data_IF_692896608120
#
_entry.id   IF_692896608120
#
_cell.length_a   1.000
_cell.length_b   1.000
_cell.length_c   1.000
_cell.angle_alpha   90.00
_cell.angle_beta   90.00
_cell.angle_gamma   90.00
#
_symmetry.space_group_name_H-M   'P 1'
#
loop_
_entity.id
_entity.type
_entity.pdbx_description
1 polymer ?
#
# COMPACT_ATOMS: atom_id res chain seq x y z
N UNK A 1 -9.49 -6.26 -5.28
CA UNK A 1 -9.11 -7.07 -6.20
C UNK A 1 -7.39 -7.19 -5.80
N UNK A 2 -6.94 -8.35 -5.33
CA UNK A 2 -5.70 -8.64 -5.12
C UNK A 2 -4.47 -8.65 -5.99
N UNK A 3 -3.65 -8.68 -5.54
CA UNK A 3 -2.11 -8.57 -5.81
C UNK A 3 -1.61 -10.23 -6.19
N UNK A 4 -1.19 -10.73 -7.38
CA UNK A 4 -1.19 -11.98 -7.79
C UNK A 4 -0.12 -12.30 -6.79
N UNK A 5 -0.07 -13.22 -6.17
CA UNK A 5 0.96 -13.88 -5.07
C UNK A 5 2.37 -14.76 -5.56
N UNK A 6 2.22 -14.69 -7.48
CA UNK A 6 3.52 -15.50 -8.08
C UNK A 6 4.15 -14.16 -8.42
N UNK A 7 3.81 -13.15 -9.06
CA UNK A 7 4.19 -11.59 -9.88
C UNK A 7 5.08 -11.14 -8.51
N UNK A 8 6.29 -10.51 -8.82
CA UNK A 8 6.94 -9.36 -8.35
C UNK A 8 6.17 -8.36 -8.23
N UNK A 9 6.06 -7.21 -6.97
CA UNK A 9 5.33 -5.90 -7.13
C UNK A 9 5.77 -5.02 -8.23
N UNK A 10 4.49 -4.54 -8.69
CA UNK A 10 4.79 -3.30 -9.68
C UNK A 10 4.89 -4.13 -10.94
N UNK A 11 4.83 -5.47 -11.57
CA UNK A 11 4.41 -5.68 -12.41
C UNK A 11 3.35 -6.13 -13.45
N UNK A 12 2.11 -6.07 -12.74
CA UNK A 12 0.73 -6.14 -12.72
C UNK A 12 0.26 -4.80 -13.34
N UNK A 13 -0.52 -4.85 -13.89
CA UNK A 13 -1.49 -3.44 -14.68
C UNK A 13 -2.53 -3.05 -13.51
N UNK A 14 -2.23 -1.83 -12.90
CA UNK A 14 -3.17 -0.89 -12.00
C UNK A 14 -2.07 -1.00 -10.34
N UNK A 15 -1.02 -1.33 -10.24
CA UNK A 15 -0.16 -1.69 -9.08
C UNK A 15 0.99 -1.09 -9.53
N UNK A 16 2.20 -0.51 -8.69
CA UNK A 16 3.20 0.20 -8.36
C UNK A 16 3.98 -0.88 -7.55
N UNK A 17 5.22 -0.29 -8.30
CA UNK A 17 6.53 -1.18 -7.00
C UNK A 17 7.68 -0.39 -7.49
N UNK A 18 8.46 -0.12 -6.51
CA UNK A 18 9.91 0.01 -6.65
C UNK A 18 10.76 -0.68 -6.25
N UNK A 19 11.54 -1.35 -6.94
CA UNK A 19 12.99 -2.70 -6.78
C UNK A 19 14.42 -2.25 -6.25
N UNK A 20 14.19 -2.51 -4.89
CA UNK A 20 15.75 -2.19 -4.43
C UNK A 20 16.87 -2.39 -4.19
N UNK A 21 16.94 -3.32 -5.65
CA UNK A 21 17.88 -3.90 -5.82
C UNK A 21 18.79 -3.36 -7.12
N UNK A 22 17.40 -2.92 -7.73
CA UNK A 22 18.29 -1.70 -9.00
C UNK A 22 17.97 -0.53 -9.07
N UNK A 23 16.88 0.00 -8.13
CA UNK A 23 16.89 1.09 -7.98
C UNK A 23 15.41 1.92 -9.79
N UNK A 24 14.70 1.08 -9.87
CA UNK A 24 13.61 1.12 -11.07
C UNK A 24 12.23 0.98 -10.25
N UNK A 25 11.49 2.21 -11.00
CA UNK A 25 10.51 1.94 -10.90
C UNK A 25 9.03 0.91 -11.72
N UNK A 26 8.17 0.35 -11.65
CA UNK A 26 7.44 -0.49 -11.69
C UNK A 26 6.16 -0.55 -11.90
N UNK A 27 5.39 0.01 -13.01
CA UNK A 27 4.22 0.27 -13.02
C UNK A 27 3.55 -0.58 -14.45
N UNK A 28 2.63 -1.70 -13.51
CA UNK A 28 2.57 -2.63 -14.58
C UNK A 28 2.93 -3.13 -15.37
N UNK A 29 4.30 -3.06 -15.61
CA UNK A 29 5.17 -3.79 -16.63
C UNK A 29 6.20 -4.69 -15.85
N UNK A 30 6.61 -5.41 -16.38
CA UNK A 30 7.94 -6.49 -16.33
C UNK A 30 9.47 -5.80 -16.39
N UNK A 31 9.23 -4.61 -16.77
CA UNK A 31 10.75 -3.30 -17.55
C UNK A 31 10.63 -2.00 -16.56
N UNK A 32 11.52 -1.74 -15.79
CA UNK A 32 11.20 -1.05 -15.01
C UNK A 32 11.88 0.33 -15.58
N UNK A 33 11.75 1.19 -15.04
CA UNK A 33 11.85 2.50 -15.67
C UNK A 33 12.96 3.48 -14.77
N UNK A 34 13.71 4.09 -15.22
CA UNK A 34 15.38 4.21 -14.07
C UNK A 34 14.09 5.32 -13.25
N UNK A 35 14.65 4.89 -11.62
CA UNK A 35 13.70 5.47 -10.69
C UNK A 35 14.57 5.44 -9.28
N UNK A 36 15.43 6.54 -8.84
CA UNK A 36 16.26 6.69 -7.84
C UNK A 36 17.33 5.67 -7.32
N UNK A 37 18.45 5.86 -6.62
CA UNK A 37 19.41 5.18 -6.09
C UNK A 37 19.09 3.71 -6.04
N UNK A 38 19.80 2.90 -6.14
CA UNK A 38 20.04 1.33 -5.33
C UNK A 38 19.64 1.42 -3.91
N UNK A 39 19.41 0.82 -3.45
CA UNK A 39 19.00 0.82 -1.68
C UNK A 39 20.47 -0.45 -1.37
N UNK A 40 20.85 -0.10 -0.06
CA UNK A 40 21.91 -0.66 0.74
C UNK A 40 21.65 -1.27 2.47
N UNK A 41 22.38 -2.21 2.83
CA UNK A 41 22.03 -2.21 4.26
C UNK A 41 22.65 -1.08 5.07
N UNK A 42 21.19 -0.65 5.46
CA UNK A 42 21.39 0.21 6.92
C UNK A 42 20.23 1.61 5.83
N UNK A 43 20.11 1.24 4.38
CA UNK A 43 19.38 2.59 4.12
C UNK A 43 17.96 2.54 4.64
N UNK A 44 17.03 3.19 4.69
CA UNK A 44 15.82 3.56 5.20
C UNK A 44 14.71 3.75 4.26
N UNK A 45 13.95 3.11 3.70
CA UNK A 45 12.41 3.09 2.87
C UNK A 45 11.77 3.76 3.39
N UNK A 46 11.08 4.62 2.26
CA UNK A 46 9.65 5.23 2.97
C UNK A 46 8.76 4.89 1.66
N UNK A 47 7.97 5.00 1.92
CA UNK A 47 6.48 4.81 0.92
C UNK A 47 5.39 5.97 1.48
N UNK A 48 4.59 6.34 0.54
CA UNK A 48 3.57 7.65 0.66
C UNK A 48 2.31 7.06 -0.25
N UNK A 49 1.50 7.50 -0.40
CA UNK A 49 0.07 7.95 -1.29
C UNK A 49 -0.92 9.10 -1.04
N UNK A 50 -1.50 10.00 -1.59
CA UNK A 50 -1.76 11.25 -2.30
C UNK A 50 -3.20 11.16 -2.69
N UNK A 51 -4.02 11.16 -2.38
CA UNK A 51 -5.36 11.38 -2.67
C UNK A 51 -5.66 12.87 -2.98
N UNK A 52 -5.80 13.38 -4.29
CA UNK A 52 -6.37 14.76 -4.37
C UNK A 52 -7.48 14.80 -3.83
N UNK A 53 -7.56 16.32 -3.24
CA UNK A 53 -8.35 16.77 -2.57
C UNK A 53 -9.19 17.93 -3.45
N UNK A 54 -10.17 17.27 -4.19
CA UNK A 54 -11.00 17.92 -5.17
C UNK A 54 -11.87 16.97 -5.89
N UNK A 55 -12.28 15.64 -5.48
CA UNK A 55 -13.26 14.72 -6.08
C UNK A 55 -14.40 14.52 -5.14
N UNK A 56 -14.77 15.76 -4.26
CA UNK A 56 -15.71 15.88 -3.54
C UNK A 56 -16.81 16.31 -4.11
N UNK A 57 -18.00 15.18 -4.19
CA UNK A 57 -19.24 15.11 -4.62
C UNK A 57 -20.44 15.93 -3.56
N UNK A 58 -19.79 16.99 -2.57
CA UNK A 58 -20.61 18.34 -1.81
C UNK A 58 -20.77 19.12 -2.15
N UNK A 59 -22.32 19.48 -2.92
CA UNK A 59 -23.33 20.25 -2.73
C UNK A 59 -22.78 21.28 -3.66
N UNK A 60 -23.93 21.49 -4.64
CA UNK A 60 -24.60 22.18 -5.42
C UNK A 60 -24.11 23.57 -5.12
N UNK A 61 -23.43 24.65 -6.18
CA UNK A 61 -23.51 26.28 -5.97
C UNK A 61 -22.31 27.25 -6.76
N UNK A 62 -23.06 27.59 -8.22
CA UNK A 62 -22.47 28.66 -8.25
C UNK A 62 -21.25 28.79 -9.55
N UNK A 63 -21.23 28.82 -10.68
CA UNK A 63 -20.73 30.00 -11.73
C UNK A 63 -19.48 29.63 -12.03
N UNK A 64 -19.35 29.83 -13.44
CA UNK A 64 -18.42 29.52 -14.39
C UNK A 64 -17.30 30.80 -14.23
N UNK A 65 -15.91 30.51 -14.45
CA UNK A 65 -15.00 31.36 -15.04
C UNK A 65 -13.74 30.24 -15.33
N UNK A 66 -12.68 30.44 -16.13
CA UNK A 66 -12.12 30.03 -16.96
C UNK A 66 -10.60 29.74 -16.42
N UNK A 67 -9.97 28.94 -16.86
CA UNK A 67 -8.42 28.61 -17.16
C UNK A 67 -7.10 29.35 -16.14
N UNK A 68 -7.24 28.41 -15.29
CA UNK A 68 -5.78 28.40 -14.63
C UNK A 68 -5.51 27.14 -14.20
N UNK A 69 -3.87 26.47 -14.85
CA UNK A 69 -3.71 25.45 -13.98
C UNK A 69 -2.75 25.93 -12.46
N UNK A 70 -3.86 25.81 -11.57
CA UNK A 70 -3.37 26.04 -9.67
C UNK A 70 -2.56 25.39 -9.39
N UNK A 71 -0.90 25.92 -10.12
CA UNK A 71 -0.18 25.17 -9.18
C UNK A 71 -0.05 25.56 -7.35
N UNK A 72 -1.56 24.87 -6.85
CA UNK A 72 -1.57 25.14 -5.44
C UNK A 72 -0.59 24.01 -4.90
N UNK A 73 0.42 24.69 -4.03
CA UNK A 73 1.01 23.81 -3.02
C UNK A 73 0.35 22.76 -2.08
N UNK A 74 -0.02 21.53 -3.04
CA UNK A 74 -0.51 20.21 -2.27
C UNK A 74 -0.45 20.43 -0.84
N UNK A 75 -0.83 20.69 0.19
CA UNK A 75 -0.60 20.48 1.53
C UNK A 75 -0.78 19.40 2.28
N UNK A 76 0.57 18.63 1.52
CA UNK A 76 0.38 16.64 1.98
C UNK A 76 0.45 16.85 3.95
N UNK A 77 -0.56 16.23 3.95
CA UNK A 77 -0.91 15.97 5.35
C UNK A 77 -0.53 14.38 5.77
N UNK A 78 0.42 14.01 6.43
CA UNK A 78 0.88 12.90 6.48
C UNK A 78 -0.14 12.42 7.82
N UNK A 79 -1.33 11.27 7.19
CA UNK A 79 -2.22 10.62 8.01
C UNK A 79 -1.31 9.10 8.28
N UNK A 80 -1.48 8.63 9.19
CA UNK A 80 -0.77 7.03 9.26
C UNK A 80 -2.14 6.42 9.17
N UNK A 81 -2.45 5.77 8.50
CA UNK A 81 -3.66 4.73 8.84
C UNK A 81 -3.09 3.34 9.45
N UNK A 82 -3.06 3.26 10.79
CA UNK A 82 -3.47 2.21 11.50
C UNK A 82 -4.54 1.83 12.18
N UNK A 83 -4.88 0.86 11.78
CA UNK A 83 -6.42 0.50 12.01
C UNK A 83 -5.86 0.19 13.11
N UNK A 84 -6.66 0.63 14.48
CA UNK A 84 -6.74 -0.29 15.50
C UNK A 84 -7.71 -1.21 15.92
N UNK A 85 -6.41 -2.52 15.82
CA UNK A 85 -7.47 -3.73 15.70
C UNK A 85 -7.92 -4.35 16.93
N UNK A 86 -9.19 -4.07 17.10
CA UNK A 86 -10.02 -4.33 18.34
C UNK A 86 -9.80 -5.46 18.57
N UNK A 87 -9.03 -5.99 20.06
CA UNK A 87 -8.89 -7.84 20.55
C UNK A 87 -9.96 -8.48 20.73
N UNK A 88 -10.56 -9.02 19.81
CA UNK A 88 -11.59 -9.76 20.43
C UNK A 88 -11.04 -11.31 20.89
N UNK A 89 -10.90 -11.09 22.89
CA UNK A 89 -10.89 -12.18 23.88
C UNK A 89 -12.39 -13.18 23.84
N UNK A 90 -12.75 -14.16 23.46
CA UNK A 90 -13.37 -15.04 23.92
C UNK A 90 -12.76 -16.35 23.69
N UNK A 91 -12.75 -17.07 24.84
CA UNK A 91 -12.06 -18.22 25.52
C UNK A 91 -13.11 -19.30 25.91
N UNK A 92 -12.67 -20.50 26.27
CA UNK A 92 -12.94 -21.58 26.26
C UNK A 92 -13.22 -22.68 25.44
N UNK A 93 -13.39 -24.12 25.32
CA UNK A 93 -12.45 -24.67 26.78
C UNK A 93 -12.16 -25.94 26.07
N UNK A 94 -10.85 -26.29 26.33
CA UNK A 94 -10.31 -27.98 27.00
C UNK A 94 -11.23 -28.97 26.67
N UNK A 95 -11.14 -30.32 25.39
CA UNK A 95 -10.97 -31.62 26.64
C UNK A 95 -9.63 -32.30 26.07
N UNK A 96 -9.04 -32.72 26.78
CA UNK A 96 -8.41 -33.85 27.20
C UNK A 96 -8.72 -35.55 27.09
N UNK A 97 -7.71 -35.99 26.06
CA UNK A 97 -8.24 -37.55 26.35
C UNK A 97 -6.95 -38.13 25.53
N UNK A 98 -5.69 -38.60 26.07
CA UNK A 98 -5.04 -39.36 26.91
C UNK A 98 -4.21 -40.38 25.54
N UNK A 99 -2.69 -41.02 25.94
CA UNK A 99 -2.47 -42.02 25.78
C UNK A 99 -2.70 -42.88 23.96
N UNK A 100 -1.69 -43.16 23.21
CA UNK A 100 -0.36 -43.74 23.91
C UNK A 100 0.76 -43.91 22.30
N UNK A 101 1.38 -44.27 23.22
CA UNK A 101 3.10 -44.70 22.95
C UNK A 101 3.06 -46.12 21.80
N UNK A 102 3.84 -46.59 21.08
CA UNK A 102 4.19 -48.05 20.87
C UNK A 102 4.61 -48.49 19.15
N UNK A 103 6.01 -48.99 18.87
CA UNK A 103 6.72 -49.58 18.54
C UNK A 103 5.62 -50.77 17.06
N UNK A 104 5.70 -50.70 15.91
CA UNK A 104 6.48 -51.59 15.39
C UNK A 104 7.40 -51.59 14.13
#
# INVERSE_FOLDING_TARGET
QDYPKNRHPGWSRGWGGYHADDGKLFHGSGVGEGGGPRCYKGDVMGCGIMFPRGGGRDSEGDSDDASEPRGGKVKVRNVMYLEEEEEDEEGGEEEEEEDGEDME
#
